data_IF_832672871787
#
_entry.id   IF_832672871787
#
_cell.length_a   1.000
_cell.length_b   1.000
_cell.length_c   1.000
_cell.angle_alpha   90.00
_cell.angle_beta   90.00
_cell.angle_gamma   90.00
#
_symmetry.space_group_name_H-M   'P 1'
#
loop_
_entity.id
_entity.type
_entity.pdbx_description
1 polymer ?
#
# COMPACT_ATOMS: atom_id res chain seq x y z
N UNK A 1 20.06 -14.12 15.32
CA UNK A 1 19.54 -12.98 13.60
C UNK A 1 20.36 -13.54 12.48
N UNK A 2 19.94 -13.51 11.49
CA UNK A 2 21.06 -14.45 10.18
C UNK A 2 22.11 -13.91 10.01
N UNK A 3 22.38 -12.50 10.54
CA UNK A 3 23.84 -11.77 10.10
C UNK A 3 25.05 -12.32 11.19
N UNK A 4 24.14 -12.30 12.53
CA UNK A 4 25.36 -13.08 13.77
C UNK A 4 25.45 -14.61 13.36
N UNK A 5 24.20 -15.34 13.05
CA UNK A 5 24.82 -16.70 12.48
C UNK A 5 26.02 -16.50 11.07
N UNK A 6 25.66 -15.81 10.11
CA UNK A 6 26.86 -15.24 9.25
C UNK A 6 27.96 -14.80 9.80
N UNK A 7 28.22 -14.11 10.71
CA UNK A 7 29.06 -13.56 11.63
C UNK A 7 30.34 -14.37 12.23
N UNK A 8 28.89 -15.20 13.06
CA UNK A 8 29.88 -16.52 13.73
C UNK A 8 30.45 -17.69 12.75
N UNK A 9 29.82 -18.16 11.79
CA UNK A 9 30.63 -19.11 10.71
C UNK A 9 31.59 -18.77 10.05
N UNK A 10 31.41 -17.00 9.63
CA UNK A 10 32.32 -16.65 8.57
C UNK A 10 34.16 -16.74 9.89
N UNK A 11 33.92 -16.20 10.82
CA UNK A 11 34.78 -15.90 11.78
C UNK A 11 35.61 -17.78 12.71
N UNK A 12 34.67 -18.61 12.59
CA UNK A 12 34.96 -20.45 12.41
C UNK A 12 35.03 -20.54 10.80
N UNK A 13 35.46 -20.36 9.97
CA UNK A 13 35.41 -20.71 8.73
C UNK A 13 37.17 -20.33 8.65
N UNK A 14 37.49 -19.03 9.16
CA UNK A 14 38.87 -18.19 8.55
C UNK A 14 39.36 -18.89 9.68
N UNK A 15 39.24 -19.23 11.20
CA UNK A 15 40.02 -19.65 12.04
C UNK A 15 40.30 -21.31 11.68
N UNK A 16 39.39 -21.85 10.94
CA UNK A 16 39.56 -23.55 10.35
C UNK A 16 40.52 -23.46 9.47
N UNK A 17 40.45 -22.32 8.49
CA UNK A 17 41.31 -21.99 7.34
C UNK A 17 42.75 -21.69 7.37
N UNK A 18 42.71 -20.76 8.37
CA UNK A 18 44.23 -20.03 9.16
C UNK A 18 44.94 -21.90 9.44
N UNK A 19 44.32 -22.54 10.44
CA UNK A 19 44.95 -23.04 10.98
C UNK A 19 45.26 -24.48 9.81
N UNK A 20 44.32 -25.30 8.98
CA UNK A 20 44.69 -26.16 8.32
C UNK A 20 45.69 -25.58 6.88
N UNK A 21 45.73 -24.16 6.60
CA UNK A 21 47.12 -23.89 6.47
C UNK A 21 48.53 -23.21 6.86
N UNK A 22 48.04 -23.16 8.25
CA UNK A 22 49.62 -23.72 9.01
C UNK A 22 49.97 -24.66 9.03
N UNK A 23 49.30 -25.50 9.21
CA UNK A 23 49.49 -27.00 9.32
C UNK A 23 50.00 -27.78 7.34
N UNK A 24 49.51 -27.38 6.65
CA UNK A 24 49.83 -27.82 5.17
C UNK A 24 51.64 -26.71 5.25
N UNK A 25 51.76 -25.66 5.85
CA UNK A 25 52.72 -24.50 5.13
C UNK A 25 53.68 -25.63 6.49
N UNK A 26 53.63 -26.33 7.61
CA UNK A 26 54.33 -27.15 8.50
C UNK A 26 54.89 -28.15 7.84
N UNK A 27 54.17 -28.93 6.71
CA UNK A 27 54.58 -30.30 6.27
C UNK A 27 55.31 -29.84 4.41
N UNK A 28 54.94 -28.68 4.24
CA UNK A 28 55.69 -28.13 3.11
C UNK A 28 57.24 -27.48 3.77
N UNK A 29 58.02 -27.02 4.82
CA UNK A 29 58.97 -27.10 5.56
C UNK A 29 59.36 -28.19 5.72
N UNK A 30 58.74 -29.21 5.81
CA UNK A 30 59.21 -30.57 6.35
C UNK A 30 59.99 -31.04 4.99
N UNK A 31 58.98 -31.00 3.86
CA UNK A 31 59.82 -31.47 2.77
C UNK A 31 60.89 -30.93 2.34
N UNK A 32 60.70 -29.48 2.41
CA UNK A 32 62.02 -28.23 2.22
C UNK A 32 63.57 -28.79 2.86
N UNK A 33 63.38 -30.15 4.03
CA UNK A 33 64.20 -30.02 4.59
C UNK A 33 64.57 -31.48 4.38
N UNK A 34 63.92 -32.30 3.52
CA UNK A 34 64.55 -33.49 3.16
C UNK A 34 64.72 -34.02 2.14
N UNK A 35 66.49 -34.73 2.31
CA UNK A 35 67.42 -35.04 1.84
C UNK A 35 67.41 -36.48 0.94
N UNK A 36 66.73 -37.19 1.48
CA UNK A 36 66.32 -38.54 1.10
C UNK A 36 65.37 -39.13 0.12
N UNK A 37 65.73 -39.26 -1.29
CA UNK A 37 64.25 -39.61 -2.44
C UNK A 37 63.30 -40.17 -1.39
N UNK A 38 63.03 -41.41 -0.65
CA UNK A 38 62.12 -42.50 -0.23
C UNK A 38 61.49 -40.75 0.85
N UNK A 39 62.71 -40.60 1.49
CA UNK A 39 61.63 -39.45 2.89
C UNK A 39 60.77 -38.34 1.39
N UNK A 40 60.88 -37.62 0.39
CA UNK A 40 60.48 -37.18 -0.26
C UNK A 40 59.23 -36.81 -0.74
N UNK A 41 59.37 -38.57 -1.47
CA UNK A 41 58.00 -39.08 -1.65
C UNK A 41 56.81 -39.07 -0.98
N UNK A 42 57.78 -39.61 0.41
CA UNK A 42 56.43 -39.78 1.54
C UNK A 42 56.17 -38.75 1.92
N UNK A 43 56.75 -37.56 2.40
CA UNK A 43 55.87 -36.35 2.42
C UNK A 43 55.35 -35.22 1.17
N UNK A 44 55.84 -35.47 0.42
CA UNK A 44 54.87 -34.87 -0.80
C UNK A 44 53.98 -35.88 -1.00
N UNK A 45 53.41 -36.96 -0.51
CA UNK A 45 52.14 -37.54 -0.67
C UNK A 45 51.70 -37.15 0.71
N UNK A 46 51.87 -36.58 2.00
CA UNK A 46 51.37 -36.19 3.34
C UNK A 46 50.77 -34.38 3.02
N UNK A 47 50.95 -33.95 2.04
CA UNK A 47 51.48 -32.33 1.33
C UNK A 47 50.06 -32.76 0.74
N UNK A 48 50.43 -33.61 -0.22
CA UNK A 48 49.16 -34.06 -1.40
C UNK A 48 47.61 -34.20 -1.14
N UNK A 49 47.74 -35.05 0.28
CA UNK A 49 46.49 -35.63 1.09
C UNK A 49 46.12 -34.29 2.29
N UNK A 50 47.03 -33.04 2.78
CA UNK A 50 46.75 -31.93 3.35
C UNK A 50 45.98 -31.06 2.21
N UNK A 51 46.52 -30.64 1.17
CA UNK A 51 45.88 -29.76 0.13
C UNK A 51 44.63 -30.53 -0.21
N UNK A 52 44.49 -31.75 -0.84
CA UNK A 52 43.19 -32.21 -0.91
C UNK A 52 42.07 -32.07 0.00
N UNK A 53 42.40 -32.47 1.42
CA UNK A 53 41.84 -32.15 2.50
C UNK A 53 40.92 -30.82 2.78
N UNK A 54 42.26 -29.88 2.47
CA UNK A 54 42.07 -28.58 2.83
C UNK A 54 40.62 -27.78 1.56
N UNK A 55 40.89 -27.98 0.57
CA UNK A 55 40.47 -27.67 -0.99
C UNK A 55 38.74 -27.97 -0.67
N UNK A 56 38.36 -30.03 0.28
CA UNK A 56 36.69 -29.86 0.18
C UNK A 56 36.77 -29.04 1.30
N UNK A 57 37.26 -29.04 2.60
CA UNK A 57 36.79 -28.26 3.68
C UNK A 57 36.32 -27.13 3.38
N UNK A 58 37.46 -26.66 2.35
CA UNK A 58 37.22 -24.84 1.97
C UNK A 58 35.64 -24.79 1.12
N UNK A 59 35.83 -25.74 0.18
CA UNK A 59 34.41 -26.10 -0.41
C UNK A 59 33.19 -25.82 0.52
N UNK A 60 32.89 -26.74 1.49
CA UNK A 60 31.74 -26.76 2.44
C UNK A 60 31.68 -25.47 3.36
N UNK A 61 32.53 -25.00 3.45
CA UNK A 61 32.60 -23.85 4.49
C UNK A 61 31.91 -22.56 3.26
N UNK A 62 32.81 -21.96 2.37
CA UNK A 62 31.95 -21.46 1.52
C UNK A 62 30.66 -22.06 0.72
N UNK A 63 29.89 -23.26 0.18
CA UNK A 63 28.72 -23.06 0.40
C UNK A 63 27.52 -23.20 1.91
N UNK A 64 28.12 -23.17 2.91
CA UNK A 64 27.37 -22.71 4.66
C UNK A 64 27.28 -21.65 3.99
N UNK A 65 28.55 -20.78 3.69
CA UNK A 65 28.48 -19.46 3.69
C UNK A 65 27.45 -18.65 2.81
N UNK A 66 26.99 -19.11 1.67
CA UNK A 66 26.72 -18.84 0.26
C UNK A 66 24.93 -19.18 1.12
N UNK A 67 24.49 -20.33 1.98
CA UNK A 67 23.37 -20.56 2.27
C UNK A 67 23.07 -19.17 3.14
N UNK A 68 24.09 -18.84 4.14
CA UNK A 68 23.48 -17.80 5.11
C UNK A 68 23.35 -16.85 4.54
N UNK A 69 24.15 -15.96 3.66
CA UNK A 69 23.98 -15.33 2.48
C UNK A 69 22.76 -14.73 1.78
N UNK A 70 22.10 -16.04 1.36
CA UNK A 70 20.93 -16.65 0.33
C UNK A 70 19.83 -16.50 2.34
N UNK A 71 19.90 -16.41 2.53
CA UNK A 71 18.77 -16.19 4.25
C UNK A 71 18.98 -14.79 4.48
N UNK A 72 20.21 -13.97 4.38
CA UNK A 72 20.14 -12.69 4.76
C UNK A 72 19.04 -11.86 3.54
N UNK A 73 19.55 -12.64 2.38
CA UNK A 73 19.55 -11.70 0.91
C UNK A 73 17.60 -12.20 0.90
N UNK A 74 17.18 -13.57 1.11
CA UNK A 74 15.41 -13.23 1.54
C UNK A 74 14.94 -12.42 2.53
N UNK A 75 15.05 -12.21 3.87
CA UNK A 75 14.85 -10.98 4.72
C UNK A 75 14.90 -10.12 4.11
N UNK A 76 16.29 -9.17 3.27
CA UNK A 76 16.35 -8.28 2.83
C UNK A 76 15.23 -7.55 1.66
N UNK A 77 14.80 -8.68 0.96
CA UNK A 77 14.63 -8.43 -0.11
C UNK A 77 12.46 -8.23 0.17
N UNK A 78 12.60 -9.30 1.23
CA UNK A 78 10.93 -9.04 1.68
C UNK A 78 10.64 -7.58 2.53
N UNK A 79 12.32 -7.09 3.60
CA UNK A 79 12.21 -5.69 3.67
C UNK A 79 11.33 -4.87 2.97
N UNK A 80 11.89 -5.06 1.77
CA UNK A 80 12.38 -3.79 0.47
C UNK A 80 11.24 -4.34 0.03
N UNK A 81 10.07 -5.11 -0.20
CA UNK A 81 8.77 -5.65 -0.58
C UNK A 81 7.49 -4.99 0.29
N UNK A 82 7.92 -5.54 1.69
CA UNK A 82 6.76 -4.48 2.91
C UNK A 82 6.96 -3.19 2.32
N UNK A 83 7.83 -2.63 2.48
CA UNK A 83 8.01 -0.95 2.30
C UNK A 83 7.24 -0.67 1.12
N UNK A 84 7.60 -0.83 0.21
CA UNK A 84 6.36 -0.45 -1.26
C UNK A 84 5.19 -0.94 -1.09
N UNK A 85 4.92 -1.98 -0.57
CA UNK A 85 3.64 -2.76 -0.56
C UNK A 85 2.73 -1.94 0.30
N UNK A 86 3.11 -1.57 1.42
CA UNK A 86 2.50 -0.82 2.45
C UNK A 86 2.27 0.20 1.84
N UNK A 87 3.80 1.16 1.77
CA UNK A 87 3.24 2.73 1.55
C UNK A 87 2.22 2.59 0.07
N UNK A 88 2.23 2.19 -0.76
CA UNK A 88 1.37 2.36 -1.82
C UNK A 88 -0.29 1.93 -1.74
N UNK A 89 -0.14 0.90 -0.54
CA UNK A 89 -1.68 0.19 0.11
C UNK A 89 -2.04 1.74 0.87
N UNK A 90 -1.46 2.04 1.47
CA UNK A 90 -1.94 3.31 2.13
C UNK A 90 -1.71 4.76 1.45
N UNK A 91 -1.14 4.74 0.45
CA UNK A 91 -1.59 5.81 -0.62
C UNK A 91 -2.52 6.39 -1.53
N UNK A 92 -2.93 4.95 -1.67
CA UNK A 92 -4.21 4.36 -2.68
C UNK A 92 -5.33 4.88 -1.21
N UNK A 93 -5.34 4.76 -0.15
CA UNK A 93 -6.72 4.96 0.98
C UNK A 93 -6.28 5.95 0.91
N UNK A 94 -5.34 6.88 1.15
CA UNK A 94 -5.24 8.30 1.69
C UNK A 94 -5.77 8.85 0.32
N UNK A 95 -5.09 8.69 -0.85
CA UNK A 95 -5.94 9.18 -1.91
C UNK A 95 -7.02 9.05 -1.93
N UNK A 96 -7.95 8.02 -1.57
CA UNK A 96 -9.56 7.96 -2.02
C UNK A 96 -10.04 8.89 -0.90
N UNK A 97 -9.64 8.52 0.28
CA UNK A 97 -10.05 9.70 0.91
C UNK A 97 -10.28 10.96 0.68
N UNK A 98 -9.11 11.57 0.53
CA UNK A 98 -8.82 12.60 0.26
C UNK A 98 -9.62 13.18 -0.83
N UNK A 99 -10.14 12.37 -2.26
CA UNK A 99 -11.10 12.66 -3.26
C UNK A 99 -12.68 12.73 -2.61
N UNK A 100 -12.72 11.78 -1.77
CA UNK A 100 -14.04 11.72 -1.14
C UNK A 100 -14.48 13.12 -0.41
N UNK A 101 -12.97 13.12 0.20
CA UNK A 101 -13.25 14.31 1.47
C UNK A 101 -13.35 15.80 0.15
N UNK A 102 -12.90 15.88 -0.53
CA UNK A 102 -12.81 17.09 -1.53
C UNK A 102 -14.05 16.92 -2.37
N UNK A 103 -15.05 15.54 -3.04
CA UNK A 103 -15.88 16.10 -3.54
C UNK A 103 -16.60 16.38 -2.48
N UNK A 104 -16.92 16.00 -1.76
CA UNK A 104 -17.77 16.39 -0.71
C UNK A 104 -17.89 17.97 -0.55
N UNK A 105 -16.58 18.57 -0.29
CA UNK A 105 -16.20 20.08 0.25
C UNK A 105 -16.77 20.54 -0.77
N UNK A 106 -15.84 20.38 -2.33
CA UNK A 106 -17.13 21.39 -3.64
C UNK A 106 -18.75 21.12 -3.82
N UNK A 107 -19.27 20.25 -3.38
CA UNK A 107 -20.35 19.80 -3.00
C UNK A 107 -20.95 20.93 -2.18
N UNK A 108 -20.20 21.60 -1.01
CA UNK A 108 -21.07 22.43 0.08
C UNK A 108 -20.58 23.80 -0.74
N UNK A 109 -19.41 24.00 -0.98
CA UNK A 109 -18.96 25.26 -1.96
C UNK A 109 -19.78 25.81 -3.16
N UNK A 110 -20.54 25.04 -3.53
CA UNK A 110 -21.37 25.11 -4.64
C UNK A 110 -20.60 24.93 -6.18
N UNK A 111 -19.48 24.07 -5.93
CA UNK A 111 -18.43 24.12 -7.52
C UNK A 111 -19.11 22.61 -8.35
N UNK A 112 -20.31 22.33 -8.51
CA UNK A 112 -21.27 21.32 -8.72
C UNK A 112 -20.32 20.79 -9.96
N UNK A 113 -20.04 21.70 -11.21
CA UNK A 113 -19.53 21.10 -12.37
C UNK A 113 -17.59 20.16 -11.90
N UNK A 114 -17.22 21.00 -11.37
CA UNK A 114 -15.88 20.21 -10.71
C UNK A 114 -15.70 19.31 -9.81
N UNK A 115 -16.94 19.03 -8.93
CA UNK A 115 -17.23 18.23 -8.08
C UNK A 115 -17.83 17.19 -8.58
N UNK A 116 -18.71 16.73 -9.67
CA UNK A 116 -19.23 15.91 -10.81
C UNK A 116 -17.76 15.48 -11.72
N UNK A 117 -17.01 16.15 -12.35
CA UNK A 117 -15.97 15.70 -13.06
C UNK A 117 -15.32 15.11 -12.06
N UNK A 118 -14.72 15.05 -10.52
CA UNK A 118 -13.87 14.83 -9.99
C UNK A 118 -14.33 13.46 -9.75
N UNK A 119 -15.82 13.24 -9.26
CA UNK A 119 -16.32 12.17 -8.90
C UNK A 119 -16.48 10.80 -9.88
N UNK A 120 -16.78 11.58 -11.39
CA UNK A 120 -16.58 10.51 -12.34
C UNK A 120 -14.92 10.10 -12.65
N UNK A 121 -13.88 11.03 -12.36
CA UNK A 121 -12.74 10.62 -12.82
C UNK A 121 -12.30 9.45 -12.08
N UNK A 122 -12.88 9.54 -10.57
CA UNK A 122 -12.37 8.79 -9.48
C UNK A 122 -13.28 7.37 -9.05
N UNK A 123 -14.35 7.60 -9.65
CA UNK A 123 -15.35 6.36 -9.73
C UNK A 123 -15.80 6.40 -7.99
N UNK A 124 -16.56 7.39 -7.44
CA UNK A 124 -16.73 7.75 -6.42
C UNK A 124 -18.24 7.69 -6.15
N UNK A 125 -18.78 7.91 -7.47
CA UNK A 125 -20.41 8.53 -7.25
C UNK A 125 -21.44 7.86 -6.50
N UNK A 126 -21.24 6.51 -6.78
CA UNK A 126 -21.77 5.65 -5.75
C UNK A 126 -21.86 5.73 -4.52
N UNK A 127 -20.99 6.04 -3.78
CA UNK A 127 -20.78 6.68 -2.42
C UNK A 127 -21.54 7.75 -1.76
N UNK A 128 -21.97 8.84 -2.43
CA UNK A 128 -22.20 9.99 -2.63
C UNK A 128 -23.55 10.46 -3.30
N UNK A 129 -23.68 9.78 -4.44
CA UNK A 129 -24.93 10.20 -4.99
C UNK A 129 -26.11 10.45 -4.49
N UNK A 130 -26.42 10.04 -3.24
CA UNK A 130 -27.85 10.23 -2.35
C UNK A 130 -27.64 11.98 -2.25
N UNK A 131 -26.69 12.63 -1.65
CA UNK A 131 -26.04 13.74 -1.11
C UNK A 131 -26.23 14.99 -1.87
N UNK A 132 -25.48 14.23 -3.37
CA UNK A 132 -25.50 15.28 -4.58
C UNK A 132 -26.53 15.36 -5.18
N UNK A 133 -28.11 14.42 -4.99
CA UNK A 133 -29.13 14.54 -5.25
C UNK A 133 -29.94 15.17 -4.61
N UNK A 134 -29.42 14.95 -3.36
CA UNK A 134 -30.50 15.90 -2.20
C UNK A 134 -30.12 17.15 -2.18
N UNK A 135 -28.85 17.60 -2.61
CA UNK A 135 -28.43 19.28 -2.56
C UNK A 135 -28.40 20.42 -3.76
N UNK A 136 -28.69 19.15 -5.17
CA UNK A 136 -29.25 19.59 -6.35
C UNK A 136 -30.52 20.04 -5.97
N UNK A 137 -31.77 18.86 -5.38
CA UNK A 137 -32.67 18.99 -5.23
C UNK A 137 -33.07 20.63 -4.05
N UNK A 138 -32.23 20.63 -3.10
CA UNK A 138 -32.48 21.82 -2.37
C UNK A 138 -32.31 23.09 -3.00
N UNK A 139 -31.31 22.97 -4.28
CA UNK A 139 -30.99 24.34 -4.88
C UNK A 139 -32.04 24.59 -5.66
N UNK A 140 -32.94 24.00 -6.72
CA UNK A 140 -33.72 23.52 -7.42
C UNK A 140 -34.96 24.37 -6.87
N UNK A 141 -35.39 24.07 -5.39
CA UNK A 141 -36.68 24.43 -4.35
C UNK A 141 -35.92 25.89 -3.97
N UNK A 142 -34.52 26.15 -3.94
CA UNK A 142 -34.27 27.28 -2.92
C UNK A 142 -34.48 28.82 -4.41
N UNK A 143 -34.39 27.97 -6.19
CA UNK A 143 -33.98 29.05 -7.08
C UNK A 143 -35.48 29.04 -7.70
N UNK A 144 -36.74 28.77 -6.75
CA UNK A 144 -38.29 28.91 -6.90
C UNK A 144 -38.46 27.60 -8.60
N UNK A 145 -37.71 26.87 -8.86
CA UNK A 145 -37.73 26.25 -9.64
C UNK A 145 -38.54 24.67 -9.19
N UNK A 146 -40.09 24.73 -8.75
CA UNK A 146 -40.13 23.80 -7.93
C UNK A 146 -40.82 22.13 -8.90
N UNK A 147 -41.41 22.71 -10.12
CA UNK A 147 -41.29 21.41 -10.76
C UNK A 147 -40.58 20.73 -11.13
N UNK A 148 -39.00 20.86 -11.54
CA UNK A 148 -37.56 20.89 -11.89
C UNK A 148 -37.67 19.83 -10.37
N UNK A 149 -37.62 20.60 -9.64
CA UNK A 149 -37.36 20.15 -8.11
C UNK A 149 -37.86 18.42 -8.20
N UNK A 150 -39.18 19.05 -8.43
CA UNK A 150 -40.14 17.53 -8.30
C UNK A 150 -39.50 16.42 -8.85
N UNK A 151 -39.24 16.10 -10.33
CA UNK A 151 -39.15 15.92 -11.22
C UNK A 151 -37.20 15.12 -11.48
N UNK A 152 -36.63 16.01 -10.44
CA UNK A 152 -35.87 15.53 -10.11
C UNK A 152 -35.51 14.87 -8.68
N UNK A 153 -36.25 15.07 -7.80
CA UNK A 153 -36.52 14.21 -6.68
C UNK A 153 -36.98 12.71 -7.44
N UNK A 154 -38.08 13.02 -8.04
CA UNK A 154 -38.53 11.44 -8.41
C UNK A 154 -37.22 10.79 -9.79
N UNK A 155 -36.53 11.28 -10.42
CA UNK A 155 -35.74 10.44 -11.03
C UNK A 155 -34.85 9.99 -10.08
N UNK A 156 -33.94 10.51 -8.85
CA UNK A 156 -33.16 10.20 -8.36
C UNK A 156 -33.16 9.81 -6.95
N UNK A 157 -34.19 10.14 -6.55
CA UNK A 157 -34.43 10.21 -4.65
C UNK A 157 -35.49 9.26 -4.36
N UNK A 158 -35.59 8.75 -5.34
CA UNK A 158 -36.56 7.30 -5.46
C UNK A 158 -36.40 6.30 -4.66
N UNK A 159 -35.13 5.89 -4.07
CA UNK A 159 -34.97 4.66 -3.55
C UNK A 159 -35.15 4.56 -2.05
N UNK A 160 -34.61 3.59 -1.05
CA UNK A 160 -34.52 3.70 0.30
C UNK A 160 -33.83 4.92 0.58
N UNK A 161 -34.05 5.63 1.22
CA UNK A 161 -33.34 6.96 1.94
C UNK A 161 -32.36 6.37 3.04
N UNK A 162 -30.99 6.70 3.12
CA UNK A 162 -30.15 5.89 3.89
C UNK A 162 -30.76 6.61 5.24
N UNK A 163 -30.67 6.37 6.32
CA UNK A 163 -31.48 6.59 7.90
C UNK A 163 -30.48 7.89 8.43
N UNK A 164 -29.59 7.68 8.00
CA UNK A 164 -28.53 9.13 8.44
C UNK A 164 -28.91 10.15 8.03
N UNK A 165 -29.12 10.52 6.36
CA UNK A 165 -29.95 11.36 5.79
C UNK A 165 -31.34 11.40 6.00
N UNK A 166 -32.16 10.76 6.41
CA UNK A 166 -32.97 10.69 6.55
C UNK A 166 -33.96 12.10 6.97
N UNK A 167 -33.43 12.67 8.05
CA UNK A 167 -34.06 14.31 8.63
C UNK A 167 -33.72 15.28 7.48
N UNK A 168 -32.91 15.09 6.76
CA UNK A 168 -32.42 16.19 6.02
C UNK A 168 -33.03 16.03 4.50
N UNK A 169 -33.05 14.88 4.14
CA UNK A 169 -34.42 14.53 3.12
C UNK A 169 -35.55 15.57 3.45
N UNK A 170 -36.52 14.73 4.93
CA UNK A 170 -37.67 15.63 5.33
C UNK A 170 -37.63 17.12 5.16
N UNK A 171 -36.78 17.45 6.01
CA UNK A 171 -36.48 18.87 6.04
C UNK A 171 -36.54 19.45 4.81
N UNK A 172 -35.90 19.27 3.59
CA UNK A 172 -36.06 19.78 2.44
C UNK A 172 -37.11 19.45 1.43
N UNK A 173 -38.24 18.32 1.71
CA UNK A 173 -39.26 18.23 1.50
C UNK A 173 -40.22 19.31 1.63
N UNK A 174 -40.00 19.53 3.84
CA UNK A 174 -40.62 20.57 3.77
C UNK A 174 -40.31 21.60 3.60
N UNK A 175 -39.40 22.26 2.70
CA UNK A 175 -38.99 23.35 2.27
C UNK A 175 -39.74 23.58 0.81
N UNK A 176 -40.08 22.40 0.01
CA UNK A 176 -40.83 22.56 -1.08
C UNK A 176 -42.37 23.35 -0.68
N UNK A 177 -42.86 22.09 -0.11
CA UNK A 177 -44.05 22.43 0.47
C UNK A 177 -44.27 24.44 1.52
N UNK A 178 -43.31 24.72 1.70
CA UNK A 178 -43.71 26.02 2.48
C UNK A 178 -43.44 26.79 1.20
N UNK A 179 -42.40 26.69 0.55
CA UNK A 179 -42.15 27.37 -0.82
C UNK A 179 -43.63 27.36 -1.57
N UNK A 180 -44.31 26.18 -1.69
CA UNK A 180 -45.34 26.32 -2.52
C UNK A 180 -46.63 26.78 -2.05
N UNK A 181 -46.59 26.57 -0.44
CA UNK A 181 -47.69 27.24 0.15
C UNK A 181 -47.74 28.57 -0.34
N UNK A 182 -46.74 29.61 -0.37
CA UNK A 182 -46.46 30.84 -0.12
C UNK A 182 -47.13 31.50 -1.52
N UNK A 183 -46.94 30.67 -3.02
CA UNK A 183 -47.13 30.74 -3.89
C UNK A 183 -48.82 31.02 -4.09
N UNK A 184 -49.51 29.94 -3.40
CA UNK A 184 -50.87 29.67 -3.69
C UNK A 184 -51.65 30.94 -2.63
N UNK A 185 -51.24 31.30 -1.54
CA UNK A 185 -51.26 32.64 -0.93
C UNK A 185 -51.23 33.68 -1.44
N UNK A 186 -50.25 34.12 -2.35
CA UNK A 186 -50.07 35.19 -2.77
C UNK A 186 -51.28 35.48 -4.19
N UNK A 187 -51.40 34.05 -4.83
CA UNK A 187 -52.14 33.51 -5.68
C UNK A 187 -53.34 33.63 -5.50
N UNK A 188 -54.09 33.38 -4.28
CA UNK A 188 -55.19 33.87 -3.61
C UNK A 188 -55.72 35.33 -3.28
N UNK A 189 -54.61 36.00 -2.60
CA UNK A 189 -54.73 37.91 -2.43
C UNK A 189 -54.71 37.68 -3.71
N UNK A 190 -53.92 38.13 -4.76
CA UNK A 190 -54.21 38.66 -6.23
C UNK A 190 -55.92 38.50 -6.79
N UNK A 191 -56.24 37.05 -6.74
CA UNK A 191 -57.73 36.85 -6.60
C UNK A 191 -58.94 37.50 -6.44
N UNK A 192 -58.72 37.40 -4.78
CA UNK A 192 -59.77 37.89 -4.53
C UNK A 192 -59.63 39.52 -4.29
N UNK A 193 -58.63 40.11 -4.89
CA UNK A 193 -58.53 41.54 -5.44
C UNK A 193 -59.04 42.00 -6.72
N UNK A 194 -59.45 41.21 -7.02
CA UNK A 194 -59.92 41.31 -8.87
C UNK A 194 -61.37 40.96 -8.81
N UNK A 195 -61.91 40.58 -7.73
CA UNK A 195 -63.61 40.54 -7.61
C UNK A 195 -64.13 41.82 -6.84
#
# INVERSE_FOLDING_TARGET
VPYETLNKRYRHAQKQIDRDSAQLLATVAELDRSTQSTATIDTLKRVLERAITLKRKARELRDDEIECLQAVKRRVDHLKDYDKSSLSKMEIWRRQRYERILVDFLFRTRCFETAQALAKATGIESTLDFCIHLQEFIELVRNNRSSEAISHARKYLNGPVPEQHLTEFQSAMGLLVLSQRSKKELNNEYQVNIA
#
